data_IF_432930243293
#
_entry.id   IF_432930243293
#
_cell.length_a   1.000
_cell.length_b   1.000
_cell.length_c   1.000
_cell.angle_alpha   90.00
_cell.angle_beta   90.00
_cell.angle_gamma   90.00
#
_symmetry.space_group_name_H-M   'P 1'
#
loop_
_entity.id
_entity.type
_entity.pdbx_description
1 polymer ?
#
# COMPACT_ATOMS: atom_id res chain seq x y z
N UNK A 1 53.28 -34.52 -15.37
CA UNK A 1 54.28 -33.94 -15.89
C UNK A 1 53.74 -32.46 -16.47
N UNK A 2 53.58 -32.69 -18.22
CA UNK A 2 53.10 -31.67 -19.06
C UNK A 2 52.29 -30.58 -18.06
N UNK A 3 51.11 -30.68 -17.54
CA UNK A 3 50.37 -30.23 -17.01
C UNK A 3 51.26 -29.26 -15.75
N UNK A 4 51.84 -29.52 -15.16
CA UNK A 4 52.77 -29.03 -14.36
C UNK A 4 53.76 -27.81 -14.77
N UNK A 5 54.48 -28.57 -15.93
CA UNK A 5 55.50 -27.62 -16.73
C UNK A 5 54.53 -26.63 -17.30
N UNK A 6 53.31 -26.46 -17.64
CA UNK A 6 52.49 -25.38 -18.65
C UNK A 6 52.20 -24.41 -17.14
N UNK A 7 51.46 -24.94 -16.00
CA UNK A 7 51.32 -24.20 -14.70
C UNK A 7 52.14 -23.24 -14.45
N UNK A 8 53.42 -23.73 -14.30
CA UNK A 8 54.94 -23.19 -13.94
C UNK A 8 55.06 -21.88 -15.17
N UNK A 9 55.06 -22.55 -15.90
CA UNK A 9 55.63 -21.20 -17.34
C UNK A 9 54.60 -20.12 -17.50
N UNK A 10 53.13 -20.62 -17.58
CA UNK A 10 52.27 -19.31 -17.31
C UNK A 10 52.30 -18.78 -15.94
N UNK A 11 52.58 -19.04 -14.93
CA UNK A 11 52.53 -18.34 -13.68
C UNK A 11 54.11 -17.09 -13.67
N UNK A 12 54.58 -18.42 -14.15
CA UNK A 12 56.22 -17.24 -14.44
C UNK A 12 56.28 -16.18 -15.82
N UNK A 13 55.56 -16.45 -17.06
CA UNK A 13 54.91 -15.27 -17.27
C UNK A 13 54.41 -14.10 -16.91
N UNK A 14 53.30 -14.88 -16.35
CA UNK A 14 52.02 -13.60 -15.33
C UNK A 14 53.28 -13.01 -14.47
N UNK A 15 53.68 -13.29 -13.87
CA UNK A 15 54.70 -12.31 -12.93
C UNK A 15 55.47 -11.63 -13.59
N UNK A 16 56.23 -11.77 -14.54
CA UNK A 16 57.36 -11.38 -15.23
C UNK A 16 56.43 -9.90 -16.04
N UNK A 17 55.26 -10.20 -17.09
CA UNK A 17 54.59 -9.52 -17.35
C UNK A 17 54.02 -8.43 -16.62
N UNK A 18 53.46 -8.51 -14.85
CA UNK A 18 53.02 -7.75 -14.29
C UNK A 18 54.38 -7.37 -13.32
N UNK A 19 55.41 -7.57 -13.49
CA UNK A 19 56.61 -6.85 -13.21
C UNK A 19 56.96 -5.71 -13.68
N UNK A 20 56.96 -5.89 -15.15
CA UNK A 20 57.20 -5.41 -16.11
C UNK A 20 56.32 -3.88 -16.56
N UNK A 21 55.02 -4.37 -16.07
CA UNK A 21 54.09 -3.39 -16.37
C UNK A 21 53.95 -2.27 -15.32
N UNK A 22 54.39 -2.70 -14.07
CA UNK A 22 54.37 -2.07 -13.09
C UNK A 22 55.64 -1.63 -12.85
N UNK A 23 56.81 -2.10 -13.51
CA UNK A 23 58.31 -1.17 -13.35
C UNK A 23 59.33 -0.71 -14.40
N UNK A 24 57.98 -1.12 -15.53
CA UNK A 24 58.72 -0.42 -16.70
C UNK A 24 57.51 0.06 -17.44
N UNK A 25 56.37 -0.35 -17.82
CA UNK A 25 54.83 1.01 -18.76
C UNK A 25 54.66 1.84 -17.75
N UNK A 26 53.93 1.39 -16.57
CA UNK A 26 53.11 2.43 -16.12
C UNK A 26 54.24 3.85 -15.92
N UNK A 27 55.31 3.50 -15.48
CA UNK A 27 56.15 5.05 -14.98
C UNK A 27 56.63 5.64 -16.68
N UNK A 28 56.48 5.11 -17.61
CA UNK A 28 56.84 5.60 -19.05
C UNK A 28 56.24 5.59 -19.67
N UNK A 29 54.32 5.12 -19.43
CA UNK A 29 53.15 5.68 -20.16
C UNK A 29 53.07 6.87 -20.39
N UNK A 30 53.64 7.93 -19.90
CA UNK A 30 53.27 9.40 -20.35
C UNK A 30 51.89 9.74 -19.63
N UNK A 31 50.98 9.02 -19.08
CA UNK A 31 50.11 8.96 -18.30
C UNK A 31 49.61 9.19 -16.96
N UNK A 32 50.02 10.10 -16.43
CA UNK A 32 49.88 10.67 -14.95
C UNK A 32 48.94 10.17 -14.18
N UNK A 33 47.36 9.97 -14.45
CA UNK A 33 46.79 9.57 -14.10
C UNK A 33 47.09 8.09 -13.82
N UNK A 34 47.42 7.19 -14.60
CA UNK A 34 47.91 5.82 -14.71
C UNK A 34 49.03 5.80 -13.67
N UNK A 35 49.70 6.51 -13.67
CA UNK A 35 50.97 6.76 -12.36
C UNK A 35 50.77 6.54 -11.17
N UNK A 36 49.39 7.92 -11.08
CA UNK A 36 48.86 7.52 -9.37
C UNK A 36 48.56 6.83 -9.14
N UNK A 37 47.61 6.35 -9.98
CA UNK A 37 46.72 5.27 -9.23
C UNK A 37 47.01 4.21 -9.65
N UNK A 38 48.02 3.39 -10.34
CA UNK A 38 49.17 2.46 -10.16
C UNK A 38 49.83 1.95 -9.59
N UNK A 39 50.60 1.21 -8.53
CA UNK A 39 51.36 1.07 -8.10
C UNK A 39 51.56 -0.06 -7.13
N UNK A 40 50.69 -0.86 -7.24
CA UNK A 40 50.43 -1.93 -6.79
C UNK A 40 49.77 -3.27 -7.52
N UNK A 41 50.46 -4.54 -7.41
CA UNK A 41 49.42 -5.62 -8.06
C UNK A 41 47.46 -5.60 -7.40
N UNK A 42 47.31 -5.34 -6.87
CA UNK A 42 46.47 -4.76 -5.92
C UNK A 42 45.51 -3.81 -7.07
N UNK A 43 46.14 -2.99 -7.41
CA UNK A 43 45.65 -1.62 -8.38
C UNK A 43 45.45 -2.31 -9.80
N UNK A 44 47.12 -2.77 -10.48
CA UNK A 44 46.25 -3.59 -11.35
C UNK A 44 45.01 -4.41 -11.42
N UNK A 45 44.87 -5.35 -10.57
CA UNK A 45 43.94 -5.78 -10.80
C UNK A 45 42.19 -4.72 -10.95
N UNK A 46 42.20 -3.69 -10.08
CA UNK A 46 41.45 -2.85 -9.48
C UNK A 46 41.47 -2.21 -11.11
N UNK A 47 42.29 -1.71 -11.87
CA UNK A 47 42.67 -0.82 -13.39
C UNK A 47 41.77 -1.79 -14.31
N UNK A 48 42.80 -3.10 -14.37
CA UNK A 48 42.61 -3.43 -15.80
C UNK A 48 41.19 -4.48 -15.56
N UNK A 49 40.46 -4.72 -14.19
CA UNK A 49 39.47 -5.22 -13.79
C UNK A 49 40.05 -6.68 -14.26
N UNK A 50 40.75 -7.32 -13.78
CA UNK A 50 41.21 -8.53 -14.19
C UNK A 50 42.52 -9.02 -13.18
N UNK A 51 42.08 -10.24 -12.24
CA UNK A 51 43.13 -10.84 -11.23
C UNK A 51 44.76 -11.01 -11.60
N UNK A 52 45.78 -10.41 -11.59
CA UNK A 52 46.96 -10.68 -12.02
C UNK A 52 47.39 -11.78 -11.35
N UNK A 53 47.07 -11.90 -10.26
CA UNK A 53 47.43 -13.01 -9.25
C UNK A 53 46.55 -14.27 -9.13
N UNK A 54 45.79 -14.46 -10.03
CA UNK A 54 45.06 -15.90 -9.54
C UNK A 54 45.73 -16.96 -10.95
N UNK A 55 45.90 -18.47 -9.75
CA UNK A 55 46.57 -19.47 -10.60
C UNK A 55 46.23 -19.90 -11.58
N UNK A 56 47.06 -21.11 -12.07
CA UNK A 56 46.75 -21.33 -13.77
C UNK A 56 45.47 -22.35 -13.61
N UNK A 57 45.37 -23.05 -12.05
CA UNK A 57 44.43 -24.16 -11.87
C UNK A 57 43.25 -23.48 -11.88
N UNK A 58 42.67 -21.93 -12.24
CA UNK A 58 41.44 -21.77 -11.98
C UNK A 58 40.21 -21.37 -13.45
N UNK A 59 39.41 -22.03 -14.13
CA UNK A 59 39.43 -21.83 -15.02
C UNK A 59 37.75 -20.97 -15.19
N UNK A 60 38.26 -20.36 -15.95
CA UNK A 60 36.70 -19.78 -16.41
C UNK A 60 36.61 -19.92 -17.96
N UNK A 61 35.55 -19.23 -18.38
CA UNK A 61 35.18 -18.83 -19.72
C UNK A 61 35.46 -17.14 -20.30
N UNK A 62 35.89 -16.67 -21.49
CA UNK A 62 36.00 -15.89 -21.86
C UNK A 62 35.16 -14.73 -21.22
N UNK A 63 33.44 -15.21 -21.44
CA UNK A 63 32.18 -14.48 -21.62
C UNK A 63 32.21 -14.30 -19.85
N UNK A 64 32.16 -15.19 -18.98
CA UNK A 64 32.28 -15.24 -17.26
C UNK A 64 33.44 -14.13 -17.10
N UNK A 65 34.58 -14.30 -17.45
CA UNK A 65 35.62 -13.22 -17.14
C UNK A 65 35.11 -11.45 -17.60
N UNK A 66 34.33 -12.03 -18.61
CA UNK A 66 34.37 -10.18 -19.11
C UNK A 66 33.36 -9.82 -18.26
N UNK A 67 32.33 -10.71 -18.05
CA UNK A 67 31.50 -10.60 -17.18
C UNK A 67 31.51 -10.00 -16.13
N UNK A 68 32.43 -10.60 -15.15
CA UNK A 68 32.72 -9.92 -13.83
C UNK A 68 33.74 -9.12 -13.99
N UNK A 69 34.07 -8.33 -14.95
CA UNK A 69 35.28 -8.08 -15.30
C UNK A 69 34.02 -5.87 -15.28
N UNK A 70 33.10 -6.07 -15.80
CA UNK A 70 32.08 -5.22 -15.95
C UNK A 70 30.88 -5.19 -14.92
N UNK A 71 30.45 -6.34 -14.20
CA UNK A 71 30.25 -5.86 -12.84
C UNK A 71 30.93 -5.85 -11.97
N UNK A 72 32.09 -5.54 -11.83
CA UNK A 72 33.08 -4.78 -10.88
C UNK A 72 33.29 -3.13 -11.08
N UNK A 73 33.27 -2.70 -12.53
CA UNK A 73 33.16 -1.68 -12.52
C UNK A 73 32.30 -1.06 -12.42
N UNK A 74 30.60 -1.19 -12.35
CA UNK A 74 29.46 -0.86 -12.38
C UNK A 74 29.51 -0.99 -11.00
N UNK A 75 30.06 -1.57 -10.56
CA UNK A 75 29.80 -1.67 -8.83
C UNK A 75 30.61 -0.29 -7.93
N UNK A 76 31.59 -0.53 -8.97
CA UNK A 76 32.49 0.61 -8.31
C UNK A 76 32.07 2.23 -8.80
N UNK A 77 31.40 2.34 -10.20
CA UNK A 77 30.51 3.55 -9.85
C UNK A 77 29.50 3.62 -9.31
N UNK A 78 28.69 2.56 -8.72
CA UNK A 78 28.05 3.14 -8.06
C UNK A 78 27.96 3.22 -6.50
N UNK A 79 28.71 2.71 -5.85
CA UNK A 79 29.51 2.76 -4.68
C UNK A 79 30.35 3.83 -4.49
N UNK A 80 30.39 4.67 -5.81
CA UNK A 80 31.15 5.57 -5.64
C UNK A 80 33.03 5.63 -5.24
N UNK A 81 33.59 4.68 -5.99
CA UNK A 81 34.41 4.11 -5.91
C UNK A 81 35.68 4.62 -6.98
N UNK A 82 34.94 4.82 -8.17
CA UNK A 82 35.50 5.17 -9.63
C UNK A 82 35.27 6.34 -9.58
N UNK A 83 36.59 6.87 -9.93
CA UNK A 83 37.08 8.55 -10.40
C UNK A 83 36.22 9.34 -11.75
N UNK A 84 35.94 10.32 -11.22
CA UNK A 84 34.88 10.90 -13.00
C UNK A 84 33.16 10.77 -12.60
N UNK A 85 32.72 9.70 -11.72
CA UNK A 85 31.42 9.45 -11.70
C UNK A 85 30.83 10.25 -10.19
N UNK A 86 30.19 11.08 -9.99
CA UNK A 86 29.15 11.32 -9.04
C UNK A 86 27.85 10.40 -8.98
N UNK A 87 27.63 9.83 -8.00
CA UNK A 87 26.38 8.64 -8.14
C UNK A 87 25.38 9.73 -7.76
N UNK A 88 25.35 10.67 -7.38
CA UNK A 88 24.15 11.76 -7.20
C UNK A 88 23.14 12.21 -8.85
N UNK A 89 24.37 12.24 -10.05
CA UNK A 89 24.12 12.15 -11.35
C UNK A 89 23.86 11.15 -11.78
N UNK A 90 23.78 10.06 -11.01
CA UNK A 90 23.35 8.60 -11.79
C UNK A 90 21.66 8.22 -11.34
N UNK A 91 20.74 7.68 -12.86
CA UNK A 91 19.31 7.77 -12.80
C UNK A 91 19.49 6.87 -11.10
N UNK A 92 18.65 7.01 -9.87
CA UNK A 92 18.32 6.49 -9.13
C UNK A 92 17.83 5.24 -9.20
N UNK A 93 16.59 5.15 -10.13
CA UNK A 93 16.17 3.60 -10.77
C UNK A 93 16.98 2.72 -11.11
N UNK A 94 18.29 3.24 -11.72
CA UNK A 94 19.02 2.27 -12.46
C UNK A 94 19.70 1.69 -11.30
N UNK A 95 20.31 2.55 -10.50
CA UNK A 95 20.87 2.29 -9.26
C UNK A 95 20.01 1.11 -8.41
N UNK A 96 18.96 1.31 -8.03
CA UNK A 96 17.94 0.72 -7.36
C UNK A 96 17.84 -1.05 -8.33
N UNK A 97 17.69 -1.13 -9.36
CA UNK A 97 17.84 -1.81 -10.56
C UNK A 97 18.87 -2.73 -10.32
N UNK A 98 20.06 -2.40 -10.72
CA UNK A 98 20.95 -2.71 -10.25
C UNK A 98 21.39 -3.44 -9.26
N UNK A 99 21.05 -2.92 -8.27
CA UNK A 99 21.27 -3.89 -6.73
C UNK A 99 20.18 -4.60 -6.48
N UNK A 100 18.95 -4.48 -6.80
CA UNK A 100 17.70 -5.57 -6.96
C UNK A 100 17.93 -6.85 -7.72
N UNK A 101 19.58 -6.85 -8.24
CA UNK A 101 19.88 -8.34 -9.17
C UNK A 101 20.36 -7.68 -10.09
N UNK A 102 20.07 -6.73 -11.07
CA UNK A 102 21.32 -6.56 -12.55
C UNK A 102 22.52 -6.55 -12.02
N UNK A 103 22.70 -6.88 -11.03
CA UNK A 103 24.69 -6.94 -9.90
C UNK A 103 24.79 -9.00 -10.38
N UNK A 104 23.96 -9.60 -10.51
CA UNK A 104 24.10 -10.78 -10.31
C UNK A 104 23.13 -11.52 -11.96
N UNK A 105 23.71 -11.90 -12.54
CA UNK A 105 23.32 -12.50 -13.82
C UNK A 105 22.13 -14.16 -13.84
N UNK A 106 22.01 -14.45 -12.69
CA UNK A 106 21.08 -15.54 -12.23
C UNK A 106 20.27 -15.20 -12.41
N UNK A 107 19.79 -13.88 -11.29
CA UNK A 107 18.66 -12.87 -10.99
C UNK A 107 17.95 -11.88 -11.97
N UNK A 108 19.24 -11.69 -12.77
CA UNK A 108 18.95 -10.79 -13.65
C UNK A 108 18.35 -11.74 -14.91
N UNK A 109 18.95 -13.08 -15.26
CA UNK A 109 17.96 -13.84 -16.12
C UNK A 109 17.20 -14.57 -15.80
N UNK A 110 16.45 -14.89 -14.79
CA UNK A 110 15.54 -14.83 -13.82
C UNK A 110 14.29 -14.07 -14.48
N UNK A 111 14.90 -12.24 -14.16
CA UNK A 111 13.68 -11.73 -14.32
C UNK A 111 13.37 -11.43 -15.91
N UNK A 112 14.56 -11.52 -16.91
CA UNK A 112 14.00 -11.68 -18.29
C UNK A 112 13.56 -12.86 -18.72
N UNK A 113 13.18 -14.19 -17.86
CA UNK A 113 12.33 -15.05 -18.11
C UNK A 113 11.26 -14.86 -17.74
N UNK A 114 11.17 -14.05 -16.17
CA UNK A 114 9.71 -14.23 -16.13
C UNK A 114 9.00 -12.98 -17.01
N UNK A 115 9.42 -12.39 -17.53
CA UNK A 115 8.99 -11.56 -18.67
C UNK A 115 8.40 -12.21 -19.77
N UNK A 116 9.26 -13.31 -20.38
CA UNK A 116 9.06 -14.02 -21.64
C UNK A 116 8.13 -15.33 -21.46
N UNK A 117 8.18 -16.00 -20.16
CA UNK A 117 7.78 -16.97 -20.03
C UNK A 117 7.04 -17.30 -18.11
N UNK A 118 6.26 -15.84 -18.06
CA UNK A 118 5.64 -16.04 -16.59
C UNK A 118 4.62 -17.18 -16.29
N UNK A 119 4.27 -18.12 -17.45
CA UNK A 119 3.65 -19.29 -16.55
C UNK A 119 4.89 -20.13 -15.98
N UNK A 120 5.91 -20.32 -16.17
CA UNK A 120 7.10 -20.82 -15.02
C UNK A 120 7.26 -20.16 -13.80
N UNK A 121 6.80 -19.07 -13.38
CA UNK A 121 6.87 -18.73 -11.93
C UNK A 121 5.32 -18.28 -11.58
N UNK A 122 4.42 -18.82 -12.49
CA UNK A 122 3.12 -19.18 -11.94
C UNK A 122 2.64 -20.00 -10.43
N UNK A 123 2.82 -20.07 -9.39
CA UNK A 123 2.29 -21.00 -8.29
C UNK A 123 0.87 -20.26 -7.46
N UNK A 124 0.35 -20.99 -8.25
CA UNK A 124 -1.28 -20.78 -7.67
C UNK A 124 -0.85 -20.40 -6.17
N UNK A 125 -0.49 -21.05 -5.62
CA UNK A 125 -0.51 -21.16 -3.72
C UNK A 125 0.17 -20.19 -3.69
N UNK A 126 1.16 -18.94 -4.11
CA UNK A 126 1.68 -17.89 -3.93
C UNK A 126 1.90 -16.50 -4.70
N UNK A 127 0.14 -16.62 -4.92
CA UNK A 127 -0.55 -15.67 -5.09
C UNK A 127 -0.21 -14.39 -4.23
N UNK A 128 0.35 -13.03 -4.34
CA UNK A 128 0.39 -12.47 -3.73
C UNK A 128 -0.83 -11.28 -3.20
N UNK A 129 -2.13 -11.37 -3.89
CA UNK A 129 -2.70 -10.43 -3.90
C UNK A 129 -4.27 -11.51 -4.02
N UNK A 130 -4.51 -12.15 -2.55
CA UNK A 130 -5.11 -13.07 -2.55
C UNK A 130 -6.08 -12.05 -1.96
N UNK A 131 -7.69 -12.34 -2.17
CA UNK A 131 -8.77 -11.77 -1.35
C UNK A 131 -8.78 -12.66 0.21
N UNK A 132 -8.97 -12.02 1.42
CA UNK A 132 -9.16 -12.81 2.57
C UNK A 132 -10.44 -13.98 2.23
N UNK A 133 -11.32 -14.30 1.61
CA UNK A 133 -12.50 -15.04 1.12
C UNK A 133 -11.38 -16.00 0.27
N UNK A 134 -10.49 -16.15 -0.27
CA UNK A 134 -9.76 -17.10 -0.94
C UNK A 134 -8.76 -17.17 -0.23
N UNK A 135 -8.10 -16.83 0.52
CA UNK A 135 -7.08 -17.16 2.05
C UNK A 135 -8.34 -17.99 2.79
N UNK A 136 -9.10 -17.88 3.10
CA UNK A 136 -9.98 -18.85 3.88
C UNK A 136 -10.21 -20.26 3.44
N UNK A 137 -10.80 -19.89 1.89
CA UNK A 137 -10.84 -20.91 1.34
C UNK A 137 -9.72 -22.08 0.93
N UNK A 138 -8.70 -21.91 0.85
CA UNK A 138 -7.08 -22.04 0.93
C UNK A 138 -6.95 -22.72 2.12
N UNK A 139 -6.99 -22.07 3.55
CA UNK A 139 -6.62 -22.39 4.71
C UNK A 139 -8.06 -23.85 4.82
N UNK A 140 -9.43 -23.49 4.48
CA UNK A 140 -10.46 -24.48 5.12
C UNK A 140 -9.36 -25.94 3.88
N UNK A 141 -9.23 -25.61 2.69
CA UNK A 141 -8.50 -27.17 1.96
C UNK A 141 -7.27 -27.77 2.33
N UNK A 142 -6.66 -26.69 3.16
CA UNK A 142 -5.06 -27.25 3.82
C UNK A 142 -5.39 -27.94 5.43
N UNK A 143 -6.60 -27.64 5.83
CA UNK A 143 -6.47 -28.23 7.10
C UNK A 143 -7.62 -29.67 7.23
N UNK A 144 -8.11 -30.25 5.95
CA UNK A 144 -8.86 -30.98 5.90
C UNK A 144 -8.21 -32.20 5.11
N UNK A 145 -8.34 -33.44 5.13
CA UNK A 145 -8.35 -34.70 4.46
C UNK A 145 -9.20 -34.37 2.78
N UNK A 146 -7.97 -33.97 1.69
CA UNK A 146 -8.63 -33.92 0.64
C UNK A 146 -9.50 -34.77 -0.22
N UNK A 147 -11.06 -34.84 0.24
CA UNK A 147 -12.26 -35.42 -0.68
C UNK A 147 -12.83 -35.03 -1.05
N UNK A 148 -13.61 -35.39 -1.80
CA UNK A 148 -15.01 -34.67 -2.83
C UNK A 148 -15.80 -34.04 -2.00
N UNK A 149 -16.63 -34.17 -0.43
CA UNK A 149 -17.18 -33.99 0.31
C UNK A 149 -16.60 -32.36 1.19
N UNK A 150 -15.19 -32.46 1.20
CA UNK A 150 -14.93 -31.31 2.08
C UNK A 150 -14.31 -30.32 1.00
N UNK A 151 -13.95 -30.73 -0.33
CA UNK A 151 -13.68 -29.83 -1.49
C UNK A 151 -14.70 -29.06 -1.04
N UNK A 152 -15.83 -29.95 -1.88
CA UNK A 152 -17.42 -29.34 -2.66
C UNK A 152 -17.91 -28.49 -0.90
N UNK A 153 -17.98 -28.51 0.16
CA UNK A 153 -18.33 -28.12 1.40
C UNK A 153 -17.78 -26.44 1.85
N UNK A 154 -15.60 -26.77 1.22
CA UNK A 154 -14.91 -25.36 1.32
C UNK A 154 -15.07 -24.51 0.35
N UNK A 155 -15.40 -25.11 -1.08
CA UNK A 155 -16.37 -24.17 -2.06
C UNK A 155 -17.49 -23.56 -2.17
N UNK A 156 -18.64 -23.82 -1.24
CA UNK A 156 -19.91 -23.74 -0.72
C UNK A 156 -19.68 -22.54 0.14
N UNK A 157 -18.93 -22.96 0.86
CA UNK A 157 -18.58 -22.06 1.66
C UNK A 157 -17.91 -20.17 0.95
N UNK A 158 -17.32 -20.71 0.34
CA UNK A 158 -16.58 -19.51 -0.48
C UNK A 158 -17.61 -19.19 -1.37
N UNK A 159 -18.45 -19.46 -2.13
CA UNK A 159 -19.60 -18.99 -3.47
C UNK A 159 -20.67 -18.57 -2.25
N UNK A 160 -21.08 -18.56 -0.79
CA UNK A 160 -21.98 -17.79 0.18
C UNK A 160 -21.32 -16.50 0.50
N UNK A 161 -19.91 -16.57 0.62
CA UNK A 161 -19.58 -15.26 1.11
C UNK A 161 -19.09 -14.43 -0.36
N UNK A 162 -18.89 -14.64 -1.54
CA UNK A 162 -18.90 -14.32 -2.76
C UNK A 162 -20.35 -13.69 -2.84
N UNK A 163 -21.32 -14.72 -3.08
CA UNK A 163 -22.64 -13.84 -3.11
C UNK A 163 -22.62 -12.76 -2.40
N UNK A 164 -22.58 -12.51 -1.26
CA UNK A 164 -22.78 -11.56 -0.42
C UNK A 164 -21.91 -10.19 -0.60
N UNK A 165 -21.28 -10.53 -0.95
CA UNK A 165 -20.27 -9.09 -1.71
C UNK A 165 -20.64 -8.63 -3.35
N UNK A 166 -20.61 -10.13 -3.76
CA UNK A 166 -21.47 -9.44 -5.16
C UNK A 166 -22.91 -8.56 -4.73
N UNK A 167 -23.86 -8.55 -4.22
CA UNK A 167 -24.97 -8.31 -4.12
C UNK A 167 -25.13 -6.50 -2.90
N UNK A 168 -24.04 -6.04 -2.50
CA UNK A 168 -23.79 -5.25 -2.00
C UNK A 168 -24.50 -3.50 -2.32
N UNK A 169 -24.70 -2.92 -1.86
CA UNK A 169 -25.60 -1.76 -2.29
C UNK A 169 -24.92 -0.86 -1.95
N UNK A 170 -24.39 0.11 -2.79
CA UNK A 170 -23.69 1.58 -2.74
C UNK A 170 -24.00 2.38 -1.40
N UNK A 171 -23.52 2.97 -0.46
CA UNK A 171 -24.18 3.66 0.42
C UNK A 171 -23.56 5.12 0.02
N UNK A 172 -22.10 5.04 0.36
CA UNK A 172 -21.67 6.37 0.69
C UNK A 172 -20.18 6.21 0.05
N UNK A 173 -19.59 7.11 -0.54
CA UNK A 173 -18.10 7.67 -0.62
C UNK A 173 -17.43 8.65 -0.16
N UNK A 174 -15.92 8.58 -0.08
CA UNK A 174 -15.02 9.63 0.57
C UNK A 174 -14.00 9.83 -0.14
N UNK A 175 -13.40 10.94 -1.04
CA UNK A 175 -11.89 10.87 -2.18
C UNK A 175 -11.10 11.38 -0.88
N UNK A 176 -10.11 11.04 -0.89
CA UNK A 176 -9.12 11.32 0.08
C UNK A 176 -8.04 11.79 -1.03
N UNK A 177 -8.50 13.21 -0.64
CA UNK A 177 -7.65 14.20 -2.14
C UNK A 177 -8.68 15.17 -2.82
N UNK A 178 -8.30 16.08 -3.39
CA UNK A 178 -8.97 16.97 -4.09
C UNK A 178 -9.24 17.11 -5.70
N UNK A 179 -8.71 15.83 -6.41
CA UNK A 179 -8.55 16.09 -7.67
C UNK A 179 -9.27 14.04 -8.05
N UNK A 180 -10.60 14.18 -8.34
CA UNK A 180 -11.14 12.78 -9.17
C UNK A 180 -10.90 11.77 -9.36
N UNK A 181 -9.92 12.10 -10.38
CA UNK A 181 -9.31 11.16 -11.41
C UNK A 181 -7.76 10.61 -11.00
N UNK A 182 -7.84 11.05 -9.78
CA UNK A 182 -6.35 10.49 -9.47
C UNK A 182 -6.22 10.02 -7.76
N UNK A 183 -7.10 10.63 -7.35
CA UNK A 183 -6.91 10.46 -5.96
C UNK A 183 -7.91 9.13 -5.22
N UNK A 184 -7.49 8.43 -3.82
CA UNK A 184 -8.23 7.28 -3.95
C UNK A 184 -9.56 7.43 -3.18
N UNK A 185 -10.42 6.15 -3.66
CA UNK A 185 -11.72 6.30 -2.85
C UNK A 185 -12.03 5.32 -1.71
N UNK A 186 -12.79 6.23 -1.26
CA UNK A 186 -13.32 5.12 -0.07
C UNK A 186 -14.60 4.86 -0.18
N UNK A 187 -15.29 3.40 -0.07
CA UNK A 187 -16.52 3.11 -0.48
C UNK A 187 -17.07 2.28 0.32
N UNK A 188 -18.45 2.67 1.04
CA UNK A 188 -19.15 1.63 1.93
C UNK A 188 -20.88 1.00 0.79
N UNK A 189 -20.36 -0.48 0.88
CA UNK A 189 -21.49 -0.97 0.79
C UNK A 189 -22.02 -1.49 1.96
N UNK A 190 -23.42 -1.84 1.51
CA UNK A 190 -24.13 -2.70 2.60
C UNK A 190 -24.91 -3.41 2.63
N UNK A 191 -25.52 -4.84 2.83
CA UNK A 191 -26.05 -6.01 2.40
C UNK A 191 -27.38 -5.65 2.74
N UNK A 192 -28.15 -6.38 1.59
CA UNK A 192 -29.56 -6.04 1.85
C UNK A 192 -30.73 -6.91 2.66
N UNK A 193 -29.79 -7.58 3.70
CA UNK A 193 -30.74 -8.13 5.18
C UNK A 193 -31.18 -7.05 6.07
N UNK A 194 -31.65 -7.52 6.99
CA UNK A 194 -31.80 -6.31 8.15
C UNK A 194 -31.95 -7.54 9.28
N UNK A 195 -30.59 -7.13 10.28
CA UNK A 195 -30.40 -5.67 10.06
C UNK A 195 -29.42 -6.15 9.24
N UNK A 196 -28.45 -4.57 8.54
CA UNK A 196 -27.76 -4.96 7.20
C UNK A 196 -26.27 -4.95 8.22
N UNK A 197 -25.31 -5.82 7.08
CA UNK A 197 -23.52 -5.39 7.43
C UNK A 197 -23.07 -4.63 6.41
N UNK A 198 -22.25 -3.79 7.12
CA UNK A 198 -21.59 -3.14 6.73
C UNK A 198 -20.15 -3.51 6.25
N UNK A 199 -20.01 -3.01 4.36
CA UNK A 199 -18.58 -3.61 4.16
C UNK A 199 -17.67 -1.73 3.79
N UNK A 200 -16.61 -2.41 3.26
CA UNK A 200 -15.66 -0.74 2.71
C UNK A 200 -14.61 -1.50 1.80
N UNK A 201 -14.44 -0.48 0.93
CA UNK A 201 -13.35 -1.01 -0.36
C UNK A 201 -12.67 0.05 -0.72
N UNK A 202 -11.37 0.29 -1.45
CA UNK A 202 -11.12 1.01 -2.25
C UNK A 202 -10.63 1.22 -3.52
N UNK A 203 -10.66 2.08 -4.11
CA UNK A 203 -10.22 2.49 -5.79
C UNK A 203 -9.59 3.32 -5.90
N UNK A 204 -8.34 2.76 -6.24
CA UNK A 204 -7.02 3.85 -6.89
C UNK A 204 -7.32 4.34 -8.01
N UNK A 205 -7.23 5.95 -8.03
CA UNK A 205 -7.36 6.37 -9.39
C UNK A 205 -6.35 7.36 -9.89
N UNK A 206 -4.89 6.69 -9.15
CA UNK A 206 -4.10 6.82 -10.06
C UNK A 206 -3.26 5.87 -11.14
N UNK A 207 -3.64 4.74 -11.06
CA UNK A 207 -3.98 3.89 -12.06
C UNK A 207 -4.85 3.61 -12.94
N UNK A 208 -5.93 5.19 -13.05
CA UNK A 208 -6.45 5.21 -14.18
C UNK A 208 -5.99 5.47 -15.55
N UNK A 209 -5.75 4.76 -16.31
CA UNK A 209 -5.07 5.12 -17.80
C UNK A 209 -6.09 5.56 -18.54
N UNK A 210 -6.35 6.88 -19.11
CA UNK A 210 -7.23 7.09 -20.40
C UNK A 210 -8.62 6.74 -20.34
N UNK A 211 -9.58 6.83 -19.04
CA UNK A 211 -10.70 6.70 -18.54
C UNK A 211 -11.20 4.50 -18.50
N UNK A 212 -10.06 4.16 -18.37
CA UNK A 212 -9.89 2.54 -17.85
C UNK A 212 -9.38 2.09 -16.75
N UNK A 213 -10.13 2.07 -15.95
CA UNK A 213 -9.75 1.67 -14.34
C UNK A 213 -8.98 0.42 -14.32
N UNK A 214 -7.49 0.49 -13.98
CA UNK A 214 -7.02 -0.91 -14.11
C UNK A 214 -7.61 -2.32 -12.98
N UNK A 215 -7.63 -3.54 -13.05
CA UNK A 215 -8.36 -3.99 -12.15
C UNK A 215 -7.59 -4.35 -10.36
N UNK A 216 -6.30 -4.41 -10.74
CA UNK A 216 -5.51 -3.89 -9.31
C UNK A 216 -5.98 -2.28 -9.01
N UNK A 217 -6.46 -1.58 -9.43
CA UNK A 217 -6.91 -0.36 -8.68
C UNK A 217 -7.78 -0.62 -7.44
N UNK A 218 -9.02 -1.68 -7.73
CA UNK A 218 -10.13 -2.00 -6.67
C UNK A 218 -9.39 -2.86 -5.83
N UNK A 219 -9.36 -2.31 -4.36
CA UNK A 219 -9.18 -3.26 -3.11
C UNK A 219 -10.56 -4.30 -3.13
N UNK A 220 -10.31 -5.26 -2.24
CA UNK A 220 -11.24 -6.44 -2.10
C UNK A 220 -12.61 -5.24 -1.15
N UNK A 221 -13.27 -6.11 -1.18
CA UNK A 221 -14.96 -5.67 0.32
C UNK A 221 -14.05 -6.26 1.54
N UNK A 222 -14.13 -5.61 2.36
CA UNK A 222 -13.54 -5.49 3.72
C UNK A 222 -15.05 -5.99 4.86
N UNK A 223 -15.25 -6.52 5.58
CA UNK A 223 -16.09 -5.85 6.85
C UNK A 223 -16.00 -4.76 7.67
N UNK A 224 -17.11 -4.44 7.93
CA UNK A 224 -17.22 -3.58 8.84
C UNK A 224 -17.29 -3.99 10.14
N UNK A 225 -16.40 -4.91 11.02
CA UNK A 225 -16.87 -5.45 12.26
C UNK A 225 -17.07 -4.45 13.02
N UNK A 226 -18.20 -3.55 13.21
CA UNK A 226 -18.60 -2.55 14.25
C UNK A 226 -20.36 -3.18 14.58
N UNK A 227 -20.82 -3.26 16.02
CA UNK A 227 -22.03 -3.09 16.17
C UNK A 227 -22.68 -1.77 15.58
N UNK A 228 -23.35 -1.76 14.74
CA UNK A 228 -24.35 -0.25 14.42
C UNK A 228 -25.99 -1.00 14.59
N UNK A 229 -26.46 0.22 15.41
CA UNK A 229 -27.69 -0.58 15.04
C UNK A 229 -28.45 -0.02 14.12
N UNK A 230 -28.82 -0.51 12.74
CA UNK A 230 -29.61 -0.38 12.11
C UNK A 230 -30.85 -0.30 12.38
N UNK A 231 -31.63 -0.36 12.91
CA UNK A 231 -32.67 -0.16 13.52
C UNK A 231 -33.09 1.40 13.74
N UNK A 232 -32.62 2.11 14.69
CA UNK A 232 -32.50 3.56 14.97
C UNK A 232 -31.47 4.47 13.83
N UNK A 233 -30.61 4.19 13.21
CA UNK A 233 -29.83 4.61 12.61
C UNK A 233 -30.79 5.12 11.44
N UNK A 234 -29.95 7.17 11.63
CA UNK A 234 -30.49 8.32 10.89
C UNK A 234 -29.78 8.37 9.49
N UNK A 235 -30.16 8.63 8.63
CA UNK A 235 -29.17 9.13 7.43
C UNK A 235 -28.18 7.82 6.86
N UNK A 236 -27.15 8.42 6.31
CA UNK A 236 -26.10 7.23 5.76
C UNK A 236 -24.90 7.22 6.10
N UNK A 237 -24.27 6.44 6.66
CA UNK A 237 -23.06 5.84 7.53
C UNK A 237 -21.91 6.43 6.21
N UNK A 238 -20.68 7.20 6.55
CA UNK A 238 -20.03 8.24 6.04
C UNK A 238 -18.73 7.57 6.45
N UNK A 239 -17.50 7.14 5.29
CA UNK A 239 -16.32 7.04 5.23
C UNK A 239 -15.92 8.42 5.02
N UNK A 240 -14.48 8.43 5.57
CA UNK A 240 -13.53 9.65 6.20
C UNK A 240 -12.56 8.63 6.16
N UNK A 241 -11.06 9.69 5.62
CA UNK A 241 -9.58 9.49 6.00
C UNK A 241 -9.89 11.30 7.02
N UNK A 242 -8.89 10.34 7.63
CA UNK A 242 -8.18 11.77 8.59
C UNK A 242 -6.85 11.31 9.31
N UNK A 243 -5.90 12.18 9.26
CA UNK A 243 -4.79 11.82 9.69
C UNK A 243 -4.22 10.42 9.35
N UNK A 244 -4.29 9.66 7.74
CA UNK A 244 -4.01 9.04 7.59
C UNK A 244 -4.68 7.78 7.66
N UNK A 245 -6.23 7.59 8.50
CA UNK A 245 -6.51 6.76 8.84
C UNK A 245 -8.04 6.67 8.42
N UNK A 246 -8.67 5.57 8.39
CA UNK A 246 -9.92 5.49 8.01
C UNK A 246 -11.08 5.37 9.32
N UNK A 247 -11.79 6.13 9.22
CA UNK A 247 -13.02 6.62 9.61
C UNK A 247 -14.21 6.08 9.41
N UNK A 248 -15.27 5.62 10.42
CA UNK A 248 -16.41 5.97 10.00
C UNK A 248 -17.15 6.56 10.85
N UNK A 249 -18.17 7.43 10.29
CA UNK A 249 -19.56 8.07 11.24
C UNK A 249 -20.76 7.89 10.75
N UNK A 250 -21.72 7.58 11.46
CA UNK A 250 -22.87 7.23 11.58
C UNK A 250 -23.55 8.06 13.00
N UNK A 251 -24.79 8.11 12.81
CA UNK A 251 -26.24 8.73 13.71
C UNK A 251 -27.19 8.00 14.17
N UNK A 252 -27.74 7.75 15.06
CA UNK A 252 -28.61 6.55 15.94
C UNK A 252 -29.70 7.85 16.90
N UNK A 253 -31.12 7.40 15.95
CA UNK A 253 -31.86 8.16 17.02
C UNK A 253 -33.13 7.36 17.86
N UNK A 254 -32.96 8.09 19.22
CA UNK A 254 -33.47 7.24 19.73
C UNK A 254 -34.92 7.74 20.38
N UNK A 255 -35.98 7.07 20.93
CA UNK A 255 -36.87 7.81 21.26
C UNK A 255 -37.38 6.75 23.16
N UNK A 256 -37.33 7.41 24.06
CA UNK A 256 -37.88 7.48 25.17
C UNK A 256 -38.50 8.06 26.05
N UNK A 257 -39.73 7.26 26.75
CA UNK A 257 -40.95 8.11 27.65
C UNK A 257 -40.42 8.24 28.62
N UNK A 258 -40.40 9.38 29.31
CA UNK A 258 -40.35 10.10 31.01
C UNK A 258 -41.00 9.03 31.70
N UNK A 259 -40.08 9.51 32.52
CA UNK A 259 -41.11 7.91 34.01
C UNK A 259 -42.30 8.24 34.19
N UNK A 260 -43.26 9.95 34.14
CA UNK A 260 -43.95 10.34 34.32
C UNK A 260 -45.22 10.02 33.09
N UNK A 261 -44.53 9.51 31.98
CA UNK A 261 -45.69 8.84 30.63
C UNK A 261 -45.91 9.97 29.74
N UNK A 262 -45.62 11.33 30.38
CA UNK A 262 -46.78 12.58 29.92
C UNK A 262 -46.01 13.02 28.58
N UNK A 263 -44.46 12.69 28.41
CA UNK A 263 -43.77 12.71 27.15
C UNK A 263 -42.74 12.57 26.45
N UNK A 264 -42.38 12.35 25.74
CA UNK A 264 -41.30 11.61 24.63
C UNK A 264 -40.28 12.22 24.57
N UNK A 265 -39.21 12.22 24.97
CA UNK A 265 -37.88 12.23 24.51
C UNK A 265 -36.76 11.61 23.57
N UNK A 266 -36.72 12.14 22.43
CA UNK A 266 -35.82 12.05 21.59
C UNK A 266 -34.15 12.50 21.90
N UNK A 267 -33.46 11.33 21.68
CA UNK A 267 -32.05 11.36 21.64
C UNK A 267 -31.38 10.89 20.35
N UNK A 268 -30.60 12.35 19.82
CA UNK A 268 -30.21 11.71 18.59
C UNK A 268 -28.43 11.73 18.66
N UNK A 269 -27.32 10.72 18.30
CA UNK A 269 -25.86 10.32 18.74
C UNK A 269 -25.31 10.02 17.81
N UNK A 270 -24.14 10.85 17.74
CA UNK A 270 -23.45 11.10 16.65
C UNK A 270 -22.28 9.86 17.45
N UNK A 271 -21.82 8.78 16.22
CA UNK A 271 -21.20 7.80 16.34
C UNK A 271 -20.08 7.91 15.88
N UNK A 272 -18.60 7.11 16.04
CA UNK A 272 -17.65 7.08 15.18
C UNK A 272 -16.76 5.94 15.36
N UNK A 273 -16.18 5.29 14.95
CA UNK A 273 -15.25 4.26 14.93
C UNK A 273 -14.01 4.34 13.80
N UNK A 274 -12.46 3.99 14.25
CA UNK A 274 -11.73 3.94 13.10
C UNK A 274 -11.09 2.60 13.10
N UNK A 275 -10.47 2.32 11.67
CA UNK A 275 -9.93 1.03 11.75
C UNK A 275 -7.98 1.20 12.18
N UNK A 276 -7.79 -0.14 13.10
CA UNK A 276 -6.81 0.10 13.62
C UNK A 276 -5.58 -0.73 12.66
N UNK A 277 -3.79 -0.75 13.05
CA UNK A 277 -3.30 -1.27 12.61
C UNK A 277 -2.82 -2.32 11.92
N UNK A 278 -3.82 -3.04 12.70
CA UNK A 278 -3.78 -4.82 12.42
C UNK A 278 -5.01 -4.83 11.64
N UNK A 279 -6.11 -3.84 11.02
CA UNK A 279 -7.27 -3.96 10.54
C UNK A 279 -8.42 -4.28 11.13
N UNK A 280 -8.31 -4.22 12.66
CA UNK A 280 -9.66 -4.59 13.09
C UNK A 280 -10.03 -2.97 13.64
N UNK A 281 -11.79 -3.00 13.60
CA UNK A 281 -12.16 -1.73 14.24
C UNK A 281 -11.94 -1.54 15.56
N UNK A 282 -12.25 -0.42 16.14
CA UNK A 282 -12.38 0.48 17.35
C UNK A 282 -13.55 0.35 17.37
N UNK A 283 -14.32 -0.17 18.88
CA UNK A 283 -15.51 0.09 19.71
C UNK A 283 -16.23 1.46 19.02
N UNK A 284 -17.23 1.46 19.03
CA UNK A 284 -17.90 2.68 18.80
C UNK A 284 -17.77 4.01 19.74
N UNK A 285 -17.42 4.98 19.20
CA UNK A 285 -17.44 5.99 20.90
C UNK A 285 -18.53 7.45 20.15
N UNK A 286 -19.49 7.52 21.14
CA UNK A 286 -20.03 8.47 21.00
C UNK A 286 -19.34 9.92 21.10
N UNK A 287 -19.43 10.76 20.09
CA UNK A 287 -18.45 11.53 19.58
C UNK A 287 -19.54 12.84 20.45
N UNK A 288 -20.96 12.33 20.03
CA UNK A 288 -21.90 13.99 20.48
C UNK A 288 -23.09 13.01 20.19
N UNK A 289 -24.05 13.95 21.66
CA UNK A 289 -25.16 13.68 21.80
C UNK A 289 -26.45 15.01 22.19
N UNK A 290 -27.14 14.69 21.42
CA UNK A 290 -28.65 16.08 21.57
C UNK A 290 -29.51 15.50 22.24
N UNK A 291 -30.60 15.89 22.96
CA UNK A 291 -32.00 15.75 23.81
C UNK A 291 -32.72 16.60 23.36
N UNK A 292 -34.13 15.88 23.27
CA UNK A 292 -35.13 17.14 23.41
C UNK A 292 -35.31 17.78 24.49
N UNK A 293 -35.22 17.30 25.19
CA UNK A 293 -35.41 18.26 26.69
C UNK A 293 -34.13 18.86 26.86
N UNK A 294 -33.01 18.99 26.85
CA UNK A 294 -32.13 20.10 27.21
C UNK A 294 -31.43 20.76 25.74
N UNK A 295 -32.08 20.44 24.60
CA UNK A 295 -31.23 21.24 23.57
C UNK A 295 -32.87 21.48 22.31
N UNK A 296 -33.52 22.12 23.15
CA UNK A 296 -34.68 22.88 21.97
C UNK A 296 -34.07 23.67 20.99
N UNK A 297 -33.00 23.85 20.53
CA UNK A 297 -32.33 24.22 19.29
C UNK A 297 -32.69 23.69 18.18
N UNK A 298 -32.56 22.02 18.61
CA UNK A 298 -32.86 21.20 17.51
C UNK A 298 -33.83 20.44 17.16
N UNK A 299 -34.94 21.44 17.26
CA UNK A 299 -36.58 20.38 17.37
C UNK A 299 -36.65 20.16 16.16
N UNK A 300 -36.38 20.71 14.95
CA UNK A 300 -36.66 20.33 13.85
C UNK A 300 -36.03 18.98 13.24
N UNK A 301 -34.42 18.99 13.78
CA UNK A 301 -33.63 17.67 13.96
C UNK A 301 -34.70 16.47 14.72
N UNK A 302 -35.12 16.51 15.70
CA UNK A 302 -35.73 15.50 16.73
C UNK A 302 -37.26 15.12 15.58
N UNK A 303 -38.05 16.16 15.14
CA UNK A 303 -39.60 15.61 14.54
C UNK A 303 -38.72 15.46 12.93
N UNK A 304 -37.65 15.66 12.06
CA UNK A 304 -37.57 14.65 10.91
C UNK A 304 -37.70 13.51 11.12
N UNK A 305 -38.20 13.20 9.67
CA UNK A 305 -38.05 11.88 9.44
C UNK A 305 -37.09 11.45 8.52
N UNK A 306 -36.62 12.51 7.39
CA UNK A 306 -35.62 12.47 6.32
C UNK A 306 -34.55 12.72 6.51
N UNK A 307 -33.14 12.38 6.69
CA UNK A 307 -32.11 13.06 7.07
C UNK A 307 -30.97 12.36 6.04
N UNK A 308 -29.88 13.56 5.68
CA UNK A 308 -28.60 13.60 4.87
C UNK A 308 -27.53 13.30 5.78
N UNK A 309 -26.84 12.97 5.26
CA UNK A 309 -25.11 13.07 6.32
C UNK A 309 -24.34 13.17 5.52
N UNK A 310 -23.26 14.13 5.73
CA UNK A 310 -21.78 14.95 5.33
C UNK A 310 -20.18 14.11 6.18
N UNK A 311 -19.40 14.04 5.63
CA UNK A 311 -18.34 13.98 6.26
C UNK A 311 -16.93 14.64 5.10
N UNK A 312 -16.39 15.37 5.22
CA UNK A 312 -15.50 15.87 5.04
C UNK A 312 -14.34 16.17 5.74
N UNK A 313 -12.96 16.41 4.98
CA UNK A 313 -11.61 16.29 5.98
C UNK A 313 -10.85 17.51 5.06
N UNK A 314 -10.54 18.45 5.80
CA UNK A 314 -9.55 19.37 4.80
C UNK A 314 -8.36 18.85 5.03
N UNK A 315 -7.46 18.96 3.65
CA UNK A 315 -6.54 18.44 3.47
C UNK A 315 -5.51 19.20 3.28
N UNK A 316 -5.33 20.39 3.95
CA UNK A 316 -4.32 21.55 4.10
C UNK A 316 -3.35 20.99 4.90
N UNK A 317 -2.09 21.69 4.18
CA UNK A 317 -0.52 21.37 4.28
C UNK A 317 -0.09 21.75 6.14
N UNK A 318 -0.95 23.05 6.33
CA UNK A 318 -0.92 23.60 7.82
C UNK A 318 -1.87 22.40 8.63
N UNK A 319 -1.28 21.66 9.46
CA UNK A 319 -1.78 20.96 10.96
C UNK A 319 -2.37 21.90 11.79
N UNK A 320 -2.46 23.72 11.48
CA UNK A 320 -3.11 24.05 12.71
C UNK A 320 -4.88 24.30 11.87
N UNK A 321 -5.06 23.95 10.89
CA UNK A 321 -5.97 23.50 10.07
C UNK A 321 -6.75 22.79 9.76
N UNK A 322 -6.24 21.32 9.60
CA UNK A 322 -6.58 20.48 9.53
C UNK A 322 -7.90 20.08 9.96
N UNK A 323 -8.75 19.96 9.60
CA UNK A 323 -10.14 19.84 10.30
C UNK A 323 -10.97 18.72 9.64
N UNK A 324 -11.49 17.82 10.40
CA UNK A 324 -12.80 16.96 9.95
C UNK A 324 -13.99 17.58 10.50
N UNK A 325 -14.73 17.59 9.23
CA UNK A 325 -16.32 18.07 9.63
C UNK A 325 -17.31 16.92 9.12
N UNK A 326 -18.21 16.69 10.62
CA UNK A 326 -19.80 15.94 10.02
C UNK A 326 -20.56 16.53 10.25
N UNK A 327 -21.65 16.51 9.60
CA UNK A 327 -23.03 16.86 10.09
C UNK A 327 -23.90 16.03 9.05
N UNK A 328 -24.87 16.16 10.64
CA UNK A 328 -26.52 15.08 9.94
C UNK A 328 -27.60 16.83 10.20
N UNK A 329 -28.37 16.86 8.77
CA UNK A 329 -29.14 17.77 8.37
C UNK A 329 -30.34 17.00 8.00
N UNK A 330 -31.35 18.31 8.20
CA UNK A 330 -32.92 17.87 7.87
C UNK A 330 -33.50 18.69 7.04
N UNK A 331 -34.10 18.75 6.34
CA UNK A 331 -35.14 19.55 5.58
C UNK A 331 -35.82 20.11 6.29
N UNK A 332 -36.64 21.61 7.09
CA UNK A 332 -37.26 21.86 7.20
C UNK A 332 -38.56 22.24 6.19
N UNK A 333 -39.61 22.34 6.84
CA UNK A 333 -41.07 22.37 5.56
C UNK A 333 -40.97 23.66 5.65
N UNK A 334 -41.56 24.06 3.78
CA UNK A 334 -42.56 24.75 3.36
C UNK A 334 -42.58 26.10 3.00
N UNK A 335 -41.81 26.92 4.01
CA UNK A 335 -42.06 28.40 3.38
C UNK A 335 -40.58 29.04 3.21
N UNK A 336 -40.50 30.05 1.96
CA UNK A 336 -39.65 30.16 0.81
C UNK A 336 -38.52 30.91 1.80
N UNK A 337 -37.84 29.83 2.59
CA UNK A 337 -36.01 30.45 2.35
C UNK A 337 -35.34 28.88 3.01
N UNK A 338 -35.40 27.77 2.27
CA UNK A 338 -34.83 26.58 3.00
C UNK A 338 -33.64 26.62 3.46
N UNK A 339 -33.89 26.53 4.74
CA UNK A 339 -32.63 26.68 6.07
C UNK A 339 -33.01 25.55 6.48
N UNK A 340 -31.13 24.34 6.34
CA UNK A 340 -31.19 23.55 6.97
C UNK A 340 -30.91 23.50 8.86
N UNK A 341 -31.59 22.89 9.33
CA UNK A 341 -31.01 22.72 10.43
C UNK A 341 -30.17 21.55 10.81
N UNK A 342 -29.03 21.60 11.08
CA UNK A 342 -27.97 20.97 11.22
C UNK A 342 -27.19 20.60 12.54
N UNK A 343 -26.93 19.56 12.62
CA UNK A 343 -25.62 18.94 13.88
C UNK A 343 -24.75 18.41 13.49
N UNK A 344 -23.78 19.57 14.04
CA UNK A 344 -21.97 19.61 13.08
C UNK A 344 -21.16 19.39 14.26
N UNK A 345 -20.17 18.83 13.89
CA UNK A 345 -19.29 18.70 14.99
C UNK A 345 -18.12 18.48 14.07
N UNK A 346 -16.85 18.97 14.78
CA UNK A 346 -15.38 19.30 14.13
C UNK A 346 -14.35 18.85 14.89
N UNK A 347 -13.45 17.52 14.07
CA UNK A 347 -12.36 16.84 14.83
C UNK A 347 -11.29 17.70 14.50
N UNK A 348 -10.66 18.00 15.45
CA UNK A 348 -9.42 19.05 15.60
C UNK A 348 -8.06 17.85 14.68
N UNK A 349 -7.08 18.52 14.43
CA UNK A 349 -6.30 17.69 14.31
C UNK A 349 -5.30 16.63 15.32
N UNK A 350 -5.38 16.64 16.05
CA UNK A 350 -5.18 15.80 17.32
C UNK A 350 -6.53 14.50 17.84
N UNK A 351 -7.91 14.83 17.29
CA UNK A 351 -8.40 14.33 17.48
C UNK A 351 -9.79 14.39 18.57
N UNK A 352 -9.45 15.68 19.01
CA UNK A 352 -10.71 16.34 20.03
C UNK A 352 -11.73 17.14 19.06
N UNK A 353 -12.91 16.71 19.68
CA UNK A 353 -13.89 17.22 18.73
C UNK A 353 -14.41 18.07 19.73
N UNK A 354 -15.27 19.16 18.53
CA UNK A 354 -15.70 20.75 19.31
C UNK A 354 -16.89 20.34 18.71
N UNK A 355 -17.58 21.22 19.12
CA UNK A 355 -18.89 21.46 18.64
C UNK A 355 -19.19 23.09 17.79
N UNK A 356 -19.62 22.95 17.03
CA UNK A 356 -19.19 24.23 16.24
C UNK A 356 -21.19 25.06 16.43
#
# INVERSE_FOLDING_TARGET
MATTISSELNQGYRNALLSYYLGQYVPNSGNDNLTSLVQTPEDVYEYLLIDPLVNNDVQTSRVAQAMSSIQQYINGIVLNMEPGYSTQMLDADKITQWNNGGNQYAIWGGYVELDTYPEDYIVPTLRKNKTEYFSDLQNALGQNSLNEDNIEQAVQVYLNDFETVANLDMVSGFIDGNVVDKDKYYLIGRTKNSPADYYWRTLDMSQNAHNAVALGAWSEWKKIDVNINTDVMVGTLRPMVFNNRLYIVWYEKTTSSTSDGSSNIVNIKMYSANIQFDGSWSAPQIIYNISSDVDPMYEELFQATDYMTVALANGSINYETFNAIFALYAETSEDQDSMYTSLSAVMDPWGNIEQE
#
